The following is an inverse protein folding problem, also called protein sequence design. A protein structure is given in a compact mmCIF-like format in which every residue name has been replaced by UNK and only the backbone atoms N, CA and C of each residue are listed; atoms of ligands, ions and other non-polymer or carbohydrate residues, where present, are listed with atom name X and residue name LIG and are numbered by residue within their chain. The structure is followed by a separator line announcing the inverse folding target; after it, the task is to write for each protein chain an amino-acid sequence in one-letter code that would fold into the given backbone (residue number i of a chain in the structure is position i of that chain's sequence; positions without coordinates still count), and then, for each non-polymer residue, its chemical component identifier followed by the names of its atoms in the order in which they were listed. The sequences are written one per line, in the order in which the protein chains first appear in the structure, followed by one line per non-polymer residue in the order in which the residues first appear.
data_IF_626060591856
#
_entry.id   IF_626060591856
#
_cell.length_a   1.000
_cell.length_b   1.000
_cell.length_c   1.000
_cell.angle_alpha   90.00
_cell.angle_beta   90.00
_cell.angle_gamma   90.00
#
_symmetry.space_group_name_H-M   'P 1'
#
loop_
_entity.id
_entity.type
_entity.pdbx_description
1 polymer ?
#
# COMPACT_ATOMS: atom_id res chain seq x y z
N UNK A 1 1.67 -25.91 -4.91
CA UNK A 1 1.08 -24.99 -5.63
C UNK A 1 1.46 -23.84 -5.62
N UNK A 2 1.34 -23.21 -7.20
CA UNK A 2 2.63 -22.08 -7.26
C UNK A 2 2.33 -21.09 -7.05
N UNK A 3 3.11 -20.44 -5.95
CA UNK A 3 2.91 -19.31 -4.77
C UNK A 3 3.10 -18.28 -6.13
N UNK A 4 1.98 -16.88 -6.76
CA UNK A 4 2.12 -15.93 -7.06
C UNK A 4 3.42 -14.83 -6.91
N UNK A 5 4.29 -14.83 -7.43
CA UNK A 5 4.91 -13.31 -7.24
C UNK A 5 4.52 -12.21 -7.53
N UNK A 6 4.77 -11.19 -6.54
CA UNK A 6 4.44 -9.60 -7.05
C UNK A 6 5.07 -9.18 -8.49
N UNK A 7 4.77 -8.28 -8.84
CA UNK A 7 5.19 -7.61 -9.85
C UNK A 7 5.58 -6.37 -9.29
N UNK A 8 6.27 -5.66 -10.12
CA UNK A 8 6.30 -3.91 -9.85
C UNK A 8 5.53 -3.12 -10.41
N UNK A 9 4.19 -3.84 -11.32
CA UNK A 9 3.03 -3.18 -11.91
C UNK A 9 1.97 -3.49 -10.64
N UNK A 10 1.46 -2.46 -10.33
CA UNK A 10 0.38 -2.23 -9.32
C UNK A 10 -0.86 -2.11 -10.18
N UNK A 11 -1.06 -2.03 -11.39
CA UNK A 11 -2.14 -2.72 -11.69
C UNK A 11 -2.48 -4.43 -12.42
N UNK A 12 -0.94 -4.79 -12.23
CA UNK A 12 -1.37 -6.34 -11.89
C UNK A 12 -1.53 -6.81 -10.69
N UNK A 13 -0.69 -6.65 -9.67
CA UNK A 13 -1.34 -6.87 -8.52
C UNK A 13 -2.71 -6.52 -7.98
N UNK A 14 -3.26 -5.65 -8.66
CA UNK A 14 -4.14 -4.88 -8.31
C UNK A 14 -5.28 -5.88 -8.55
N UNK A 15 -5.14 -6.70 -9.79
CA UNK A 15 -5.70 -7.06 -10.43
C UNK A 15 -6.45 -8.58 -10.30
N UNK A 16 -4.79 -9.38 -9.53
CA UNK A 16 -4.72 -10.45 -9.09
C UNK A 16 -5.68 -10.34 -7.04
N UNK A 17 -5.03 -9.70 -6.88
CA UNK A 17 -6.08 -9.04 -4.70
C UNK A 17 -7.65 -9.12 -5.27
N UNK A 18 -7.82 -8.05 -6.44
CA UNK A 18 -9.08 -8.42 -6.65
C UNK A 18 -10.16 -9.74 -7.12
N UNK A 19 -9.21 -10.57 -8.11
CA UNK A 19 -9.61 -11.76 -8.26
C UNK A 19 -9.71 -12.78 -6.61
N UNK A 20 -8.87 -12.59 -5.95
CA UNK A 20 -8.38 -13.23 -4.79
C UNK A 20 -10.05 -13.07 -3.66
N UNK A 21 -10.27 -11.42 -3.71
CA UNK A 21 -11.02 -11.11 -2.57
C UNK A 21 -12.50 -10.82 -3.09
N UNK A 22 -12.75 -11.70 -4.52
CA UNK A 22 -13.86 -11.05 -5.23
C UNK A 22 -15.39 -11.25 -4.72
N UNK A 23 -15.13 -12.04 -4.04
CA UNK A 23 -16.51 -12.63 -2.85
C UNK A 23 -16.32 -12.20 -1.27
N UNK A 24 -15.20 -10.97 -1.18
CA UNK A 24 -15.02 -10.64 0.24
C UNK A 24 -15.57 -9.56 0.00
N UNK A 25 -16.94 -9.06 0.63
CA UNK A 25 -17.30 -7.13 0.92
C UNK A 25 -16.63 -6.43 1.23
N UNK A 26 -16.11 -6.88 2.81
CA UNK A 26 -15.41 -6.67 3.98
C UNK A 26 -13.97 -5.61 3.02
N UNK A 27 -13.57 -5.88 2.47
CA UNK A 27 -12.39 -6.08 1.74
C UNK A 27 -12.11 -4.46 1.11
N UNK A 28 -11.59 -3.53 1.00
CA UNK A 28 -11.53 -1.96 0.98
C UNK A 28 -10.29 -2.53 0.41
N UNK A 29 -10.44 -1.54 -1.28
CA UNK A 29 -9.23 -1.12 -2.14
C UNK A 29 -9.71 0.26 -2.20
N UNK A 30 -8.31 1.02 -1.98
CA UNK A 30 -8.21 2.61 -1.94
C UNK A 30 -6.69 2.67 -2.41
N UNK A 31 -7.03 3.46 -4.09
CA UNK A 31 -6.15 3.48 -4.29
C UNK A 31 -5.77 5.39 -3.99
N UNK A 32 -4.37 5.72 -3.68
CA UNK A 32 -3.41 6.66 -3.12
C UNK A 32 -2.39 7.37 -4.11
N UNK A 33 -1.78 8.24 -4.50
CA UNK A 33 -1.09 9.02 -5.13
C UNK A 33 -0.37 9.60 -3.79
N UNK A 34 0.85 9.71 -4.26
CA UNK A 34 2.22 9.74 -3.30
C UNK A 34 2.63 10.56 -4.07
N UNK A 35 3.52 11.74 -3.03
CA UNK A 35 3.89 12.86 -3.55
C UNK A 35 3.65 13.90 -4.85
N UNK A 36 2.52 13.23 -5.23
CA UNK A 36 1.33 13.92 -6.65
C UNK A 36 2.15 13.23 -7.65
N UNK A 37 2.52 12.11 -7.87
CA UNK A 37 2.95 11.62 -9.05
C UNK A 37 3.01 9.67 -8.55
N UNK A 38 3.57 9.21 -7.80
CA UNK A 38 3.45 7.68 -7.22
C UNK A 38 1.42 7.48 -7.38
N UNK A 39 1.38 6.37 -7.83
CA UNK A 39 0.13 5.38 -7.68
C UNK A 39 0.60 4.57 -6.60
N UNK A 40 -0.10 4.24 -5.30
CA UNK A 40 -0.20 3.09 -4.71
C UNK A 40 -1.46 2.76 -4.47
N UNK A 41 -1.71 1.33 -4.08
CA UNK A 41 -3.16 0.50 -3.56
C UNK A 41 -3.12 0.17 -2.23
N UNK A 42 -4.08 0.75 -1.01
CA UNK A 42 -3.95 0.33 0.14
C UNK A 42 -4.92 -0.88 0.07
N UNK A 43 -5.40 -2.03 0.92
CA UNK A 43 -5.86 -3.01 1.14
C UNK A 43 -6.17 -3.06 2.41
N UNK A 44 -7.28 -3.58 2.74
CA UNK A 44 -7.11 -3.94 4.33
C UNK A 44 -8.69 -4.55 4.63
N UNK A 45 -8.88 -4.74 5.64
CA UNK A 45 -10.39 -5.38 6.21
C UNK A 45 -11.31 -4.21 6.75
N UNK A 46 -12.53 -3.68 6.13
CA UNK A 46 -13.17 -3.10 7.27
C UNK A 46 -13.28 -2.72 8.34
N UNK A 47 -13.07 -2.39 9.58
CA UNK A 47 -13.35 -2.28 10.86
C UNK A 47 -12.16 -2.92 11.95
N UNK A 48 -11.40 -3.59 10.98
CA UNK A 48 -10.13 -4.03 11.19
C UNK A 48 -8.78 -3.64 11.59
N UNK A 49 -8.91 -2.14 10.87
CA UNK A 49 -7.68 -1.11 10.43
C UNK A 49 -8.48 0.31 10.91
N UNK A 50 -7.55 0.85 12.27
CA UNK A 50 -7.57 2.06 12.40
C UNK A 50 -7.15 2.91 11.01
N UNK A 51 -7.87 3.47 10.20
CA UNK A 51 -7.42 4.16 9.30
C UNK A 51 -7.40 5.56 9.32
N UNK A 52 -7.87 6.40 10.72
CA UNK A 52 -7.76 7.54 11.34
C UNK A 52 -5.95 7.85 11.20
N UNK A 53 -5.32 7.21 11.74
CA UNK A 53 -4.13 7.41 11.47
C UNK A 53 -2.92 7.47 10.00
N UNK A 54 -3.80 6.48 9.10
CA UNK A 54 -3.47 6.48 7.64
C UNK A 54 -3.58 7.52 6.95
N UNK A 55 -4.74 8.02 7.40
CA UNK A 55 -5.73 9.19 5.98
C UNK A 55 -4.76 10.19 6.61
N UNK A 56 -4.20 10.84 7.61
CA UNK A 56 -3.59 11.67 8.45
C UNK A 56 -2.33 11.68 7.61
N UNK A 57 -1.57 10.59 7.48
CA UNK A 57 -0.58 10.32 6.03
C UNK A 57 -0.55 10.86 5.53
N UNK A 58 -1.50 9.89 4.63
CA UNK A 58 -2.08 10.09 3.26
C UNK A 58 -2.45 11.69 2.49
N UNK A 59 -3.22 11.78 3.72
CA UNK A 59 -3.90 13.53 3.29
C UNK A 59 -2.18 14.80 3.68
N UNK A 60 -1.75 14.72 4.68
CA UNK A 60 -1.02 15.58 5.22
C UNK A 60 0.63 15.33 4.11
N UNK A 61 0.87 13.90 4.31
CA UNK A 61 1.95 13.88 4.26
C UNK A 61 2.42 13.48 2.33
N UNK A 62 1.89 12.77 1.59
CA UNK A 62 1.67 12.28 0.65
C UNK A 62 0.81 12.81 -0.04
N UNK A 63 -0.33 13.29 0.01
CA UNK A 63 -1.23 14.40 -1.18
C UNK A 63 -0.99 16.03 -1.05
N UNK A 64 -0.83 16.40 0.20
CA UNK A 64 -0.11 17.57 0.29
C UNK A 64 1.13 18.21 0.91
N UNK A 65 1.64 16.97 1.18
CA UNK A 65 3.34 17.33 0.99
C UNK A 65 4.14 17.88 -0.29
N UNK A 66 4.48 19.42 0.15
CA UNK A 66 5.50 19.61 -0.84
C UNK A 66 6.29 18.86 -0.84
N UNK A 67 6.54 18.33 -2.32
CA UNK A 67 7.92 17.73 -2.24
C UNK A 67 9.10 18.61 -2.39
N UNK A 68 9.94 18.59 -0.81
CA UNK A 68 10.70 19.73 -0.76
C UNK A 68 12.09 19.09 -0.84
N UNK A 69 11.88 18.39 -2.11
CA UNK A 69 13.43 17.93 -2.78
C UNK A 69 12.98 18.31 -4.29
N UNK A 70 14.18 18.44 -4.81
CA UNK A 70 14.34 18.75 -6.12
C UNK A 70 14.10 17.75 -6.84
N UNK A 71 12.79 18.38 -7.83
CA UNK A 71 11.63 17.84 -8.45
C UNK A 71 12.60 17.04 -9.76
N UNK A 72 13.74 16.51 -9.45
CA UNK A 72 15.17 15.96 -10.83
C UNK A 72 15.33 14.67 -9.85
N UNK A 73 14.83 14.20 -8.58
CA UNK A 73 15.65 12.74 -7.72
C UNK A 73 14.53 12.27 -7.30
N UNK A 74 14.52 10.65 -7.96
CA UNK A 74 13.44 9.90 -7.79
C UNK A 74 13.04 9.60 -6.41
N UNK A 75 11.68 9.53 -6.14
CA UNK A 75 11.60 9.46 -4.38
C UNK A 75 12.15 8.34 -4.05
N UNK A 76 13.37 8.06 -3.22
CA UNK A 76 13.95 6.64 -2.41
C UNK A 76 12.69 5.97 -1.53
N UNK A 77 12.24 4.80 -1.60
CA UNK A 77 11.54 4.15 -0.84
C UNK A 77 12.00 4.04 0.53
N UNK A 78 13.12 4.39 0.87
CA UNK A 78 13.32 4.90 1.79
C UNK A 78 13.03 5.91 2.62
N UNK A 79 12.73 6.62 2.39
CA UNK A 79 11.56 8.05 2.38
C UNK A 79 9.84 7.88 2.43
N UNK A 80 9.73 7.09 1.86
CA UNK A 80 8.04 6.62 2.15
C UNK A 80 8.25 5.52 3.44
N UNK A 81 9.67 4.64 3.50
CA UNK A 81 9.29 3.97 5.22
C UNK A 81 9.36 5.03 6.44
N UNK A 82 10.43 5.74 6.35
CA UNK A 82 10.67 6.94 7.24
C UNK A 82 9.19 7.47 7.63
N UNK A 83 8.07 7.67 6.50
CA UNK A 83 7.17 8.79 7.23
C UNK A 83 6.12 7.60 7.79
N UNK A 84 6.24 6.25 7.64
CA UNK A 84 5.54 5.05 7.92
C UNK A 84 6.13 4.63 9.04
N UNK A 85 7.06 4.60 9.39
CA UNK A 85 7.46 4.20 10.69
C UNK A 85 6.94 4.68 11.69
N UNK A 86 6.53 5.87 12.10
CA UNK A 86 6.00 6.68 13.34
C UNK A 86 4.88 6.26 13.67
N UNK A 87 3.78 5.30 12.52
CA UNK A 87 2.51 5.64 12.86
C UNK A 87 2.20 4.03 12.78
N UNK A 88 2.96 3.01 11.79
CA UNK A 88 2.50 1.88 11.94
C UNK A 88 3.70 1.37 11.82
N UNK A 89 3.93 -0.36 12.42
CA UNK A 89 4.99 -1.26 11.95
C UNK A 89 4.71 -2.30 11.03
N UNK A 90 6.18 -1.76 10.37
CA UNK A 90 6.10 -1.95 8.78
C UNK A 90 6.65 -3.52 8.66
N UNK A 91 6.03 -4.42 7.80
CA UNK A 91 6.59 -5.56 7.04
C UNK A 91 6.99 -5.33 5.91
N UNK A 92 7.52 -6.10 5.22
CA UNK A 92 7.63 -6.48 3.74
C UNK A 92 7.04 -7.92 3.59
N UNK A 93 6.15 -7.92 2.57
CA UNK A 93 5.33 -9.05 2.39
C UNK A 93 6.65 -10.15 0.75
N UNK A 94 6.79 -11.11 0.28
CA UNK A 94 7.49 -11.86 -0.38
C UNK A 94 6.57 -12.34 -1.47
N UNK A 95 5.34 -12.57 -0.93
CA UNK A 95 4.15 -12.91 -2.14
C UNK A 95 3.21 -12.52 -1.88
N UNK A 96 2.24 -13.02 -2.54
CA UNK A 96 0.26 -12.71 -2.33
C UNK A 96 -0.48 -13.85 -1.61
N UNK A 97 0.27 -15.03 -0.75
CA UNK A 97 -0.11 -15.55 0.08
C UNK A 97 0.13 -15.46 1.30
N UNK A 98 0.87 -14.43 1.86
CA UNK A 98 1.43 -13.56 2.80
C UNK A 98 0.74 -12.21 2.92
N UNK A 99 0.34 -11.95 1.65
CA UNK A 99 -0.26 -10.35 1.85
C UNK A 99 -2.24 -10.82 2.06
N UNK A 100 -2.56 -11.75 1.81
CA UNK A 100 -3.76 -12.48 1.46
C UNK A 100 -3.85 -13.19 3.22
N UNK A 101 -2.68 -13.42 3.75
CA UNK A 101 -3.27 -14.00 5.37
C UNK A 101 -2.74 -12.49 5.94
N UNK A 102 -2.21 -11.52 6.16
CA UNK A 102 -1.92 -10.39 7.31
C UNK A 102 -3.25 -9.45 6.70
N UNK A 103 -3.45 -9.21 5.56
CA UNK A 103 -5.04 -8.63 5.04
C UNK A 103 -6.19 -9.24 6.01
N UNK A 104 -6.08 -10.44 6.14
CA UNK A 104 -7.48 -11.15 7.06
C UNK A 104 -7.03 -11.37 8.48
N UNK A 105 -5.92 -11.69 9.00
CA UNK A 105 -5.35 -10.83 10.49
C UNK A 105 -5.96 -9.52 10.95
N UNK A 106 -5.94 -8.38 9.80
CA UNK A 106 -6.03 -7.18 10.28
C UNK A 106 -5.26 -6.34 9.78
N UNK A 107 -4.11 -6.49 9.04
CA UNK A 107 -3.43 -5.76 8.65
C UNK A 107 -3.56 -4.96 7.74
N UNK A 108 -3.00 -3.70 7.01
CA UNK A 108 -3.01 -3.16 6.24
C UNK A 108 -2.26 -3.62 4.84
N UNK A 109 -2.21 -3.57 3.87
CA UNK A 109 -1.48 -3.79 2.95
C UNK A 109 -0.83 -2.68 2.18
N UNK A 110 0.01 -2.12 1.65
CA UNK A 110 0.10 -0.75 0.86
C UNK A 110 1.19 -1.74 -0.59
N UNK A 111 0.99 -1.53 -1.79
CA UNK A 111 1.70 -1.89 -2.84
C UNK A 111 1.87 -0.62 -3.48
N UNK A 112 2.72 -0.40 -3.80
CA UNK A 112 3.42 0.77 -4.60
C UNK A 112 4.09 0.87 -6.12
N UNK A 113 3.11 1.26 -6.82
CA UNK A 113 4.21 0.82 -8.50
C UNK A 113 5.57 1.36 -8.67
N UNK A 114 5.99 0.22 -9.02
CA UNK A 114 7.24 0.40 -9.53
C UNK A 114 8.46 -0.46 -8.36
N UNK A 115 7.56 -0.59 -7.64
CA UNK A 115 8.42 -1.65 -6.67
C UNK A 115 7.93 -3.26 -6.16
N UNK A 116 8.38 -3.98 -6.08
CA UNK A 116 7.93 -5.66 -5.79
C UNK A 116 8.04 -5.55 -4.03
#
# INVERSE_FOLDING_TARGET
MSTEQLTQSLQKNESLLRNTFKDSYDIIFRRVQMFGEIQALLVYVDGLVDTSALDNVLLKSWMFGTPSLERDKPIAFDNILEQLFPIASIQTADNFEDIEKDILSGCAALLIDGYE
#
